data_IF_737905066775
#
_entry.id   IF_737905066775
#
_cell.length_a   1.000
_cell.length_b   1.000
_cell.length_c   1.000
_cell.angle_alpha   90.00
_cell.angle_beta   90.00
_cell.angle_gamma   90.00
#
_symmetry.space_group_name_H-M   'P 1'
#
loop_
_entity.id
_entity.type
_entity.pdbx_description
1 polymer ?
#
# COMPACT_ATOMS: atom_id res chain seq x y z
N UNK A 1 -40.76 43.05 -19.56
CA UNK A 1 -41.47 43.78 -20.24
C UNK A 1 -41.24 45.89 -19.87
N UNK A 2 -40.01 46.22 -20.45
CA UNK A 2 -39.71 47.44 -19.83
C UNK A 2 -38.30 47.44 -19.41
N UNK A 3 -37.08 48.28 -19.36
CA UNK A 3 -36.83 49.17 -20.39
C UNK A 3 -35.56 49.68 -19.96
N UNK A 4 -34.37 49.72 -21.17
CA UNK A 4 -33.64 50.60 -20.99
C UNK A 4 -33.94 52.33 -20.36
N UNK A 5 -33.17 53.65 -20.30
CA UNK A 5 -31.23 53.33 -20.68
C UNK A 5 -30.81 54.05 -19.74
N UNK A 6 -29.46 54.34 -19.42
CA UNK A 6 -29.01 54.83 -19.81
C UNK A 6 -27.32 56.11 -19.58
N UNK A 7 -26.31 55.70 -19.94
CA UNK A 7 -25.61 56.36 -21.06
C UNK A 7 -24.51 57.45 -20.67
N UNK A 8 -23.56 57.25 -20.80
CA UNK A 8 -22.41 58.83 -21.22
C UNK A 8 -21.92 59.08 -19.51
N UNK A 9 -20.19 58.41 -19.58
CA UNK A 9 -19.61 59.18 -19.44
C UNK A 9 -18.24 59.06 -19.93
N UNK A 10 -18.36 59.62 -21.21
CA UNK A 10 -16.71 59.56 -22.02
C UNK A 10 -15.57 59.38 -21.73
N UNK A 11 -15.02 58.62 -22.93
CA UNK A 11 -14.34 59.12 -24.09
C UNK A 11 -12.99 60.05 -23.13
N UNK A 12 -12.02 59.57 -23.07
CA UNK A 12 -10.47 60.11 -23.57
C UNK A 12 -9.90 59.02 -24.19
N UNK A 13 -9.60 58.41 -25.15
CA UNK A 13 -7.77 57.91 -25.56
C UNK A 13 -7.14 57.50 -24.90
N UNK A 14 -6.27 56.56 -25.51
CA UNK A 14 -5.45 55.87 -25.73
C UNK A 14 -5.23 54.38 -26.40
N UNK A 15 -4.87 54.70 -27.52
CA UNK A 15 -3.82 54.42 -28.39
C UNK A 15 -3.14 53.28 -28.69
N UNK A 16 -3.24 52.59 -29.56
CA UNK A 16 -2.23 51.50 -30.16
C UNK A 16 -1.69 51.53 -28.94
N UNK A 17 -1.74 49.96 -28.56
CA UNK A 17 -0.16 49.13 -28.06
C UNK A 17 -0.37 47.76 -29.16
N UNK A 18 -0.04 47.97 -30.13
CA UNK A 18 0.89 46.41 -30.61
C UNK A 18 1.60 45.97 -29.72
N UNK A 19 1.40 45.13 -29.24
CA UNK A 19 2.50 44.20 -28.33
C UNK A 19 3.36 43.68 -29.14
N UNK A 20 4.81 43.73 -28.85
CA UNK A 20 5.80 43.65 -29.45
C UNK A 20 6.01 42.13 -29.72
N UNK A 21 6.48 41.73 -30.80
CA UNK A 21 6.46 40.44 -31.47
C UNK A 21 7.35 39.47 -31.06
N UNK A 22 6.61 38.30 -30.63
CA UNK A 22 7.35 37.59 -29.44
C UNK A 22 8.51 37.08 -30.50
N UNK A 23 10.19 37.30 -29.47
CA UNK A 23 11.45 36.56 -30.33
C UNK A 23 11.24 34.86 -30.89
N UNK A 24 11.69 34.19 -31.83
CA UNK A 24 12.03 33.40 -32.27
C UNK A 24 12.49 32.98 -31.23
N UNK A 25 12.07 31.44 -30.92
CA UNK A 25 12.92 30.34 -29.99
C UNK A 25 14.21 30.10 -30.89
N UNK A 26 15.65 29.94 -30.61
CA UNK A 26 17.12 29.42 -31.02
C UNK A 26 16.55 28.10 -30.95
N UNK A 27 16.43 27.35 -32.14
CA UNK A 27 16.60 26.20 -32.39
C UNK A 27 18.03 25.77 -31.47
N UNK A 28 17.14 24.67 -30.38
CA UNK A 28 18.82 23.78 -29.57
C UNK A 28 19.25 23.31 -30.45
N UNK A 29 20.58 23.54 -30.24
CA UNK A 29 21.91 22.14 -31.05
C UNK A 29 21.37 20.53 -31.02
N UNK A 30 21.17 20.16 -32.29
CA UNK A 30 20.97 18.29 -32.45
C UNK A 30 22.32 18.06 -31.00
N UNK A 31 22.26 17.12 -30.33
CA UNK A 31 23.14 16.52 -29.30
C UNK A 31 24.20 15.68 -30.34
N UNK A 32 25.57 15.89 -30.36
CA UNK A 32 26.40 15.47 -31.43
C UNK A 32 26.60 14.22 -31.17
N UNK A 33 27.06 13.33 -31.80
CA UNK A 33 27.41 11.65 -31.85
C UNK A 33 28.03 11.13 -30.95
N UNK A 34 29.05 12.35 -30.37
CA UNK A 34 29.93 11.70 -29.19
C UNK A 34 29.43 12.32 -27.61
N UNK A 35 28.49 12.56 -27.97
CA UNK A 35 27.63 13.11 -26.37
C UNK A 35 26.55 11.91 -26.32
N UNK A 36 26.42 11.18 -27.19
CA UNK A 36 25.03 10.39 -27.70
C UNK A 36 26.44 9.07 -27.60
N UNK A 37 27.52 8.69 -28.10
CA UNK A 37 28.43 7.75 -27.49
C UNK A 37 28.94 7.72 -25.89
N UNK A 38 29.38 9.04 -25.46
CA UNK A 38 29.38 9.10 -24.25
C UNK A 38 28.48 8.67 -22.82
N UNK A 39 27.17 9.08 -23.47
CA UNK A 39 25.52 8.59 -22.98
C UNK A 39 25.87 7.08 -22.57
N UNK A 40 25.86 6.53 -23.84
CA UNK A 40 25.86 5.27 -24.39
C UNK A 40 26.99 4.13 -23.59
N UNK A 41 28.33 4.55 -23.41
CA UNK A 41 29.47 3.99 -22.57
C UNK A 41 29.16 4.28 -21.49
N UNK A 42 28.53 5.07 -20.55
CA UNK A 42 28.33 5.36 -19.17
C UNK A 42 26.92 4.00 -19.19
N UNK A 43 25.76 4.26 -19.98
CA UNK A 43 24.87 3.24 -19.56
C UNK A 43 24.93 1.79 -19.90
N UNK A 44 26.14 1.21 -20.79
CA UNK A 44 26.78 -0.28 -20.91
C UNK A 44 27.55 -0.05 -19.39
N UNK A 45 28.29 0.19 -18.79
CA UNK A 45 28.85 0.36 -17.59
C UNK A 45 28.49 -0.15 -15.88
N UNK A 46 26.99 0.06 -15.84
CA UNK A 46 26.47 -0.70 -14.66
C UNK A 46 25.28 -1.69 -14.56
N UNK A 47 25.24 -2.78 -15.83
CA UNK A 47 24.25 -3.88 -14.64
C UNK A 47 25.42 -4.90 -14.54
N UNK A 48 25.98 -5.00 -13.33
CA UNK A 48 26.57 -6.13 -12.75
C UNK A 48 25.59 -6.53 -12.11
N UNK A 49 25.47 -7.75 -12.53
CA UNK A 49 24.50 -8.72 -11.74
C UNK A 49 25.14 -9.15 -10.59
N UNK A 50 24.47 -8.39 -9.22
CA UNK A 50 24.30 -8.78 -7.92
C UNK A 50 24.10 -10.35 -7.93
N UNK A 51 24.58 -11.33 -8.34
CA UNK A 51 24.34 -12.65 -8.59
C UNK A 51 24.60 -13.11 -7.19
N UNK A 52 24.83 -12.44 -5.95
CA UNK A 52 25.30 -12.89 -4.53
C UNK A 52 24.80 -12.49 -3.62
N UNK A 53 24.14 -11.04 -3.63
CA UNK A 53 24.23 -9.88 -2.52
C UNK A 53 22.04 -10.28 -2.22
N UNK A 54 21.51 -10.25 -3.39
CA UNK A 54 20.23 -10.56 -2.91
C UNK A 54 19.45 -11.60 -1.31
N UNK A 55 19.96 -12.62 -1.65
CA UNK A 55 19.77 -13.96 -0.93
C UNK A 55 20.03 -13.26 0.62
N UNK A 56 21.65 -12.55 0.57
CA UNK A 56 22.02 -12.20 1.89
C UNK A 56 21.33 -10.87 2.55
N UNK A 57 20.93 -10.06 1.74
CA UNK A 57 19.96 -9.00 2.30
C UNK A 57 18.28 -9.68 2.89
N UNK A 58 17.93 -10.38 1.73
CA UNK A 58 16.77 -10.85 2.76
C UNK A 58 16.84 -11.80 3.88
N UNK A 59 18.07 -12.89 4.21
CA UNK A 59 18.50 -13.57 5.38
C UNK A 59 18.57 -12.21 6.44
N UNK A 60 19.56 -11.34 6.10
CA UNK A 60 19.34 -10.21 7.03
C UNK A 60 18.22 -9.55 7.82
N UNK A 61 17.26 -9.35 6.86
CA UNK A 61 16.13 -8.62 6.58
C UNK A 61 15.19 -9.10 7.53
N UNK A 62 15.09 -11.03 7.02
CA UNK A 62 14.51 -12.14 7.91
C UNK A 62 14.83 -12.28 9.71
N UNK A 63 16.51 -12.56 9.43
CA UNK A 63 16.57 -12.60 11.15
C UNK A 63 16.24 -11.41 11.59
N UNK A 64 16.25 -9.79 11.46
CA UNK A 64 16.06 -8.87 11.93
C UNK A 64 14.98 -9.03 12.15
N UNK A 65 13.89 -9.35 11.24
CA UNK A 65 12.81 -9.49 11.97
C UNK A 65 12.18 -10.45 13.10
N UNK A 66 13.13 -11.79 12.60
CA UNK A 66 12.44 -12.54 13.90
C UNK A 66 13.18 -11.98 14.96
N UNK A 67 14.29 -11.60 15.42
CA UNK A 67 14.93 -10.98 16.50
C UNK A 67 14.24 -10.06 17.41
N UNK A 68 12.97 -9.42 16.67
CA UNK A 68 11.99 -8.79 17.27
C UNK A 68 10.98 -9.27 17.97
N UNK A 69 10.94 -9.97 17.72
CA UNK A 69 9.78 -10.91 18.76
C UNK A 69 10.45 -12.44 18.91
N UNK A 70 11.86 -12.99 19.34
CA UNK A 70 12.45 -13.83 20.22
C UNK A 70 11.70 -13.29 21.51
N UNK A 71 11.90 -12.12 22.19
CA UNK A 71 11.22 -11.96 23.28
C UNK A 71 9.70 -12.22 23.55
N UNK A 72 9.11 -12.09 22.36
CA UNK A 72 7.51 -12.20 22.44
C UNK A 72 7.23 -14.11 22.28
N UNK A 73 8.00 -14.81 22.39
CA UNK A 73 8.39 -16.54 22.52
C UNK A 73 7.44 -17.15 23.83
N UNK A 74 7.53 -16.30 24.99
CA UNK A 74 7.88 -16.77 26.22
C UNK A 74 6.18 -15.86 26.88
N UNK A 75 5.36 -15.47 26.40
CA UNK A 75 4.14 -14.32 26.02
C UNK A 75 3.47 -15.46 26.85
N UNK A 76 2.74 -14.84 27.56
CA UNK A 76 1.17 -15.68 28.31
C UNK A 76 0.01 -15.05 27.02
N UNK A 77 -0.85 -16.41 27.23
CA UNK A 77 -1.89 -15.84 26.40
C UNK A 77 -2.90 -14.58 27.18
N UNK A 78 -2.85 -13.71 26.07
CA UNK A 78 -3.89 -12.23 26.34
C UNK A 78 -4.96 -12.46 26.09
N UNK A 79 -5.82 -11.14 26.32
CA UNK A 79 -7.69 -11.47 26.61
C UNK A 79 -8.03 -12.48 25.59
N UNK A 80 -7.65 -11.90 24.45
CA UNK A 80 -8.61 -13.04 22.88
C UNK A 80 -8.13 -14.68 22.87
N UNK A 81 -6.69 -14.58 23.23
CA UNK A 81 -6.15 -16.01 23.17
C UNK A 81 -6.73 -16.84 23.97
N UNK A 82 -7.01 -16.61 25.09
CA UNK A 82 -7.60 -17.47 26.43
C UNK A 82 -9.09 -17.92 25.84
N UNK A 83 -10.34 -17.32 25.48
CA UNK A 83 -11.55 -17.75 24.81
C UNK A 83 -11.32 -18.88 24.01
N UNK A 84 -10.52 -18.37 22.45
CA UNK A 84 -9.78 -18.87 21.44
C UNK A 84 -9.48 -19.95 21.39
N UNK A 85 -8.22 -20.25 21.89
CA UNK A 85 -7.15 -21.36 22.24
C UNK A 85 -7.54 -22.66 23.53
N UNK A 86 -8.01 -21.87 24.86
CA UNK A 86 -7.82 -22.67 25.80
C UNK A 86 -9.03 -22.92 26.53
N UNK A 87 -9.69 -22.14 26.23
CA UNK A 87 -11.57 -23.04 26.39
C UNK A 87 -12.03 -22.80 25.33
N UNK A 88 -11.95 -23.05 24.13
CA UNK A 88 -12.62 -22.91 22.78
C UNK A 88 -13.22 -24.88 22.49
N UNK A 89 -13.99 -25.88 22.66
CA UNK A 89 -14.33 -26.59 22.44
C UNK A 89 -13.71 -27.52 20.97
N UNK A 90 -13.50 -26.50 20.07
CA UNK A 90 -13.50 -26.76 18.93
C UNK A 90 -11.60 -26.94 18.95
N UNK A 91 -11.17 -25.91 19.65
CA UNK A 91 -9.71 -26.19 19.72
C UNK A 91 -9.15 -27.07 20.43
N UNK A 92 -9.72 -27.30 21.50
CA UNK A 92 -9.51 -28.50 22.74
C UNK A 92 -9.48 -29.80 22.78
N UNK A 93 -10.34 -30.16 21.07
CA UNK A 93 -10.94 -31.40 21.13
C UNK A 93 -11.97 -32.09 21.64
N UNK A 94 -12.82 -31.35 22.52
CA UNK A 94 -14.06 -31.49 23.27
C UNK A 94 -15.14 -32.28 22.78
N UNK A 95 -15.23 -32.05 21.31
CA UNK A 95 -16.24 -32.16 20.38
C UNK A 95 -15.91 -32.76 19.11
N UNK A 96 -16.98 -32.92 18.37
CA UNK A 96 -16.57 -33.77 16.89
C UNK A 96 -15.56 -32.87 16.30
N UNK A 97 -14.87 -32.77 15.34
CA UNK A 97 -14.32 -31.92 14.21
C UNK A 97 -15.15 -31.02 13.22
N UNK A 98 -16.44 -31.97 12.97
CA UNK A 98 -17.22 -31.43 12.00
C UNK A 98 -18.24 -29.99 13.09
N UNK A 99 -18.09 -29.91 14.28
CA UNK A 99 -18.16 -28.69 14.64
C UNK A 99 -17.74 -27.41 14.79
N UNK A 100 -16.38 -27.18 14.21
CA UNK A 100 -15.47 -26.52 13.78
C UNK A 100 -16.33 -26.04 12.56
N UNK A 101 -17.03 -26.84 11.75
CA UNK A 101 -18.00 -26.26 10.57
C UNK A 101 -19.04 -25.05 11.01
N UNK A 102 -19.66 -25.44 12.21
CA UNK A 102 -20.83 -25.10 12.87
C UNK A 102 -20.67 -23.73 13.55
N UNK A 103 -19.47 -23.67 14.27
CA UNK A 103 -19.33 -22.40 15.04
C UNK A 103 -18.93 -22.13 15.02
N UNK A 104 -18.67 -20.58 15.42
CA UNK A 104 -17.63 -19.27 15.11
C UNK A 104 -16.44 -19.70 15.74
N UNK A 105 -15.46 -18.69 15.52
CA UNK A 105 -14.25 -18.68 16.12
C UNK A 105 -14.11 -19.00 17.41
N UNK A 106 -14.97 -18.40 18.40
CA UNK A 106 -14.87 -18.55 20.17
C UNK A 106 -15.98 -19.90 20.13
N UNK A 107 -16.12 -20.94 19.36
CA UNK A 107 -16.50 -22.34 19.93
C UNK A 107 -18.12 -22.07 20.51
N UNK A 108 -19.06 -21.07 20.04
CA UNK A 108 -20.29 -20.71 19.78
C UNK A 108 -21.01 -21.04 18.73
N UNK A 109 -22.05 -21.91 18.53
CA UNK A 109 -23.12 -22.42 17.87
C UNK A 109 -23.45 -21.38 16.83
N UNK A 110 -22.91 -21.23 15.35
CA UNK A 110 -23.43 -19.98 14.22
C UNK A 110 -24.83 -19.64 14.57
N UNK A 111 -25.57 -20.56 15.16
CA UNK A 111 -26.93 -19.99 14.92
C UNK A 111 -27.52 -19.51 16.40
N UNK A 112 -26.56 -19.83 17.07
CA UNK A 112 -26.99 -18.49 18.88
C UNK A 112 -26.82 -17.38 18.76
N UNK A 113 -27.65 -16.57 18.71
CA UNK A 113 -28.02 -15.11 18.95
C UNK A 113 -26.76 -14.55 19.86
N UNK A 114 -26.01 -15.43 20.42
CA UNK A 114 -24.61 -15.01 21.73
C UNK A 114 -23.38 -14.69 20.62
N UNK A 115 -23.58 -15.89 19.66
CA UNK A 115 -22.24 -16.13 18.48
C UNK A 115 -22.11 -14.59 18.23
N UNK A 116 -20.19 -14.40 17.89
CA UNK A 116 -20.11 -13.24 17.18
C UNK A 116 -20.00 -13.08 15.76
N UNK A 117 -20.76 -14.57 15.16
CA UNK A 117 -20.46 -14.07 13.64
C UNK A 117 -19.41 -14.57 13.07
N UNK A 118 -17.83 -14.80 13.70
CA UNK A 118 -16.50 -14.84 13.11
C UNK A 118 -16.55 -16.29 12.13
N UNK A 119 -17.26 -16.52 11.38
CA UNK A 119 -16.41 -17.53 10.98
C UNK A 119 -14.96 -17.94 9.84
N UNK A 120 -14.77 -18.65 11.13
CA UNK A 120 -12.72 -19.22 10.37
C UNK A 120 -12.31 -20.19 11.04
N UNK A 121 -13.16 -21.36 10.18
CA UNK A 121 -12.97 -22.64 10.01
C UNK A 121 -11.23 -23.36 10.43
N UNK A 122 -10.68 -22.83 9.08
CA UNK A 122 -9.22 -23.14 8.84
C UNK A 122 -7.99 -22.51 10.00
N UNK A 123 -8.75 -21.02 10.57
CA UNK A 123 -7.86 -20.58 11.70
C UNK A 123 -8.39 -21.66 12.84
N UNK A 124 -9.59 -21.91 13.41
CA UNK A 124 -9.86 -23.18 14.80
C UNK A 124 -9.01 -24.03 14.35
N UNK A 125 -9.03 -24.88 13.19
CA UNK A 125 -8.09 -26.18 12.88
C UNK A 125 -6.89 -25.85 13.01
N UNK A 126 -6.02 -24.64 12.60
CA UNK A 126 -4.79 -24.42 12.92
C UNK A 126 -4.20 -24.46 15.12
N UNK A 127 -5.09 -24.37 15.60
CA UNK A 127 -4.70 -24.38 16.77
C UNK A 127 -5.49 -25.95 17.54
N UNK A 128 -5.98 -26.80 16.80
CA UNK A 128 -6.39 -28.41 16.86
C UNK A 128 -5.68 -28.90 17.47
#
# INVERSE_FOLDING_TARGET
MRSMPGADTQQRARAHRRGPARPARPNAPAAGPAAQAAAAAAATARDHPDKGCGGRVYLAVAAVACSCYLNALHGDFVHDDIPAVTRNRDVVGAGPLADVFRDDFWGTPMADAASHKSYRPLTTLTFR
#
